data_IF_147295831677
#
_entry.id   IF_147295831677
#
_cell.length_a   1.000
_cell.length_b   1.000
_cell.length_c   1.000
_cell.angle_alpha   90.00
_cell.angle_beta   90.00
_cell.angle_gamma   90.00
#
_symmetry.space_group_name_H-M   'P 1'
#
loop_
_entity.id
_entity.type
_entity.pdbx_description
1 polymer ?
#
# COMPACT_ATOMS: atom_id res chain seq x y z
N UNK A 1 3.54 -6.55 -21.72
CA UNK A 1 2.64 -5.16 -22.09
C UNK A 1 1.11 -5.43 -21.56
N UNK A 2 0.94 -4.89 -20.70
CA UNK A 2 -0.14 -4.69 -19.61
C UNK A 2 0.16 -4.86 -17.83
N UNK A 3 1.45 -5.41 -17.42
CA UNK A 3 1.67 -4.82 -15.87
C UNK A 3 1.72 -3.37 -15.84
N UNK A 4 0.62 -2.84 -14.76
CA UNK A 4 0.91 -1.98 -13.98
C UNK A 4 2.64 -1.29 -13.68
N UNK A 5 2.97 0.09 -14.03
CA UNK A 5 4.43 0.31 -14.27
C UNK A 5 5.01 1.19 -12.51
N UNK A 6 4.12 0.00 -11.50
CA UNK A 6 4.55 0.39 -10.08
C UNK A 6 4.87 -1.08 -9.52
N UNK A 7 5.51 -0.76 -8.21
CA UNK A 7 5.34 -2.16 -7.74
C UNK A 7 4.09 -2.19 -6.45
N UNK A 8 3.15 -1.59 -6.68
CA UNK A 8 1.64 -2.05 -5.60
C UNK A 8 0.63 -1.03 -6.76
N UNK A 9 -0.59 -2.17 -6.83
CA UNK A 9 -1.51 -1.83 -7.18
C UNK A 9 -2.62 -1.22 -6.12
N UNK A 10 -3.16 -0.13 -5.79
CA UNK A 10 -4.10 0.71 -4.72
C UNK A 10 -5.77 0.74 -5.42
N UNK A 11 -6.91 0.40 -4.81
CA UNK A 11 -7.72 0.81 -5.09
C UNK A 11 -9.06 0.76 -4.24
N UNK A 12 -10.13 0.85 -4.18
CA UNK A 12 -11.59 0.41 -2.92
C UNK A 12 -11.75 -0.82 -3.34
N UNK A 13 -12.61 -1.78 -2.88
CA UNK A 13 -12.54 -3.06 -2.95
C UNK A 13 -13.44 -2.90 -2.08
N UNK A 14 -14.84 -4.42 -2.87
CA UNK A 14 -15.53 -5.02 -1.27
C UNK A 14 -15.47 -6.33 -1.12
N UNK A 15 -15.09 -6.32 0.39
CA UNK A 15 -15.00 -7.79 0.79
C UNK A 15 -16.53 -8.71 0.82
N UNK A 16 -16.66 -9.57 0.11
CA UNK A 16 -17.81 -10.08 0.71
C UNK A 16 -18.59 -10.83 1.97
N UNK A 17 -18.93 -10.52 2.60
CA UNK A 17 -19.58 -11.26 3.55
C UNK A 17 -21.15 -12.08 3.90
N UNK A 18 -21.40 -12.99 4.51
CA UNK A 18 -22.89 -12.92 4.65
C UNK A 18 -23.62 -11.79 5.15
N UNK A 19 -23.32 -10.81 5.88
CA UNK A 19 -23.38 -9.71 6.48
C UNK A 19 -23.85 -8.24 5.60
N UNK A 20 -23.80 -8.07 4.59
CA UNK A 20 -23.52 -6.95 3.66
C UNK A 20 -22.11 -6.66 2.99
N UNK A 21 -20.86 -6.88 3.23
CA UNK A 21 -19.63 -7.42 2.69
C UNK A 21 -19.07 -5.52 2.84
N UNK A 22 -17.65 -5.39 3.27
CA UNK A 22 -17.09 -4.71 3.96
C UNK A 22 -16.29 -3.62 2.69
N UNK A 23 -16.22 -2.57 2.51
CA UNK A 23 -15.62 -1.91 1.42
C UNK A 23 -14.48 -1.37 2.64
N UNK A 24 -13.36 -1.34 1.47
CA UNK A 24 -12.27 -1.20 2.42
C UNK A 24 -10.95 -0.68 1.15
N UNK A 25 -10.20 0.29 1.54
CA UNK A 25 -8.93 0.25 0.74
C UNK A 25 -8.32 -0.69 1.20
N UNK A 26 -7.84 -0.92 -0.69
CA UNK A 26 -6.92 -1.89 -0.79
C UNK A 26 -5.43 -2.16 -1.46
N UNK A 27 -3.99 -2.37 -0.58
CA UNK A 27 -2.80 -2.25 -1.19
C UNK A 27 -2.68 -3.38 -1.56
N UNK A 28 -2.12 -4.08 -3.23
CA UNK A 28 -1.34 -4.98 -3.22
C UNK A 28 -0.30 -4.95 -4.07
N UNK A 29 0.82 -5.37 -3.27
CA UNK A 29 2.17 -5.53 -4.26
C UNK A 29 2.29 -6.39 -5.78
N UNK A 30 2.47 -5.66 -6.06
CA UNK A 30 2.52 -6.23 -7.56
C UNK A 30 3.79 -6.78 -8.02
N UNK A 31 4.20 -8.20 -7.91
CA UNK A 31 5.25 -9.05 -7.50
C UNK A 31 5.74 -8.93 -9.34
N UNK A 32 4.87 -9.29 -10.53
CA UNK A 32 4.85 -9.10 -11.53
C UNK A 32 5.41 -7.97 -12.14
N UNK A 33 5.97 -6.62 -11.43
CA UNK A 33 7.00 -5.31 -11.33
C UNK A 33 7.94 -5.47 -10.85
N UNK A 34 8.89 -5.62 -11.32
CA UNK A 34 10.29 -5.49 -10.39
C UNK A 34 10.49 -6.26 -8.98
N UNK A 35 9.73 -7.59 -8.80
CA UNK A 35 9.49 -8.30 -7.53
C UNK A 35 8.80 -7.24 -6.39
N UNK A 36 7.79 -6.57 -7.07
CA UNK A 36 7.02 -5.48 -6.18
C UNK A 36 7.92 -4.69 -5.25
N UNK A 37 9.19 -4.44 -6.06
CA UNK A 37 10.07 -3.61 -4.87
C UNK A 37 9.04 -1.96 -5.05
N UNK A 38 9.43 -1.71 -3.67
CA UNK A 38 8.09 -0.22 -3.19
C UNK A 38 9.26 0.94 -4.05
N UNK A 39 8.50 1.60 -4.58
CA UNK A 39 8.81 2.80 -5.57
C UNK A 39 7.78 4.10 -5.28
N UNK A 40 8.45 4.75 -5.76
CA UNK A 40 8.26 6.05 -5.50
C UNK A 40 6.12 6.55 -5.96
N UNK A 41 6.21 5.63 -7.31
CA UNK A 41 5.06 6.13 -8.10
C UNK A 41 3.86 5.21 -7.07
N UNK A 42 4.23 4.01 -6.04
CA UNK A 42 3.93 3.32 -5.20
C UNK A 42 3.26 3.98 -4.25
N UNK A 43 4.44 5.19 -3.30
CA UNK A 43 4.20 5.53 -1.93
C UNK A 43 2.80 7.05 -2.67
N UNK A 44 2.77 7.08 -3.81
CA UNK A 44 2.40 8.25 -4.15
C UNK A 44 0.52 7.87 -4.03
N UNK A 45 0.70 6.64 -4.74
CA UNK A 45 -0.68 6.01 -4.81
C UNK A 45 -1.08 5.72 -3.65
N UNK A 46 -0.37 4.82 -2.71
CA UNK A 46 -1.06 4.35 -0.98
C UNK A 46 -1.08 6.01 0.01
N UNK A 47 -0.56 6.94 -0.36
CA UNK A 47 -0.78 8.40 0.02
C UNK A 47 -1.94 8.52 -0.50
N UNK A 48 -2.06 8.78 -1.69
CA UNK A 48 -3.75 9.15 -2.18
C UNK A 48 -4.64 7.98 -1.70
N UNK A 49 -4.47 6.53 -1.78
CA UNK A 49 -5.12 5.81 -0.90
C UNK A 49 -5.86 6.33 0.35
N UNK A 50 -5.05 6.43 0.94
CA UNK A 50 -4.96 6.59 2.74
C UNK A 50 -5.84 8.05 2.63
N UNK A 51 -5.78 9.25 2.18
CA UNK A 51 -6.46 10.26 1.91
C UNK A 51 -8.13 10.16 1.10
N UNK A 52 -8.36 9.35 0.43
CA UNK A 52 -9.75 8.56 -0.15
C UNK A 52 -10.23 7.82 1.17
N UNK A 53 -9.71 6.94 1.62
CA UNK A 53 -9.80 5.74 3.09
C UNK A 53 -10.50 6.90 4.27
N UNK A 54 -9.34 8.09 4.86
CA UNK A 54 -9.81 8.75 5.88
C UNK A 54 -11.05 9.81 5.41
N UNK A 55 -11.42 10.59 4.23
CA UNK A 55 -12.05 10.61 4.05
C UNK A 55 -13.95 10.36 3.43
N UNK A 56 -13.57 8.99 3.29
CA UNK A 56 -15.04 7.76 3.21
C UNK A 56 -14.59 7.33 4.42
N UNK A 57 -13.66 7.33 5.50
CA UNK A 57 -14.08 6.38 6.74
C UNK A 57 -13.99 5.22 6.36
N UNK A 58 -12.66 4.52 5.85
CA UNK A 58 -12.76 3.20 5.25
C UNK A 58 -11.47 2.47 5.88
N UNK A 59 -11.67 0.97 6.16
CA UNK A 59 -10.32 0.46 6.90
C UNK A 59 -9.54 0.61 5.46
N UNK A 60 -8.30 0.15 5.90
CA UNK A 60 -7.34 -0.16 5.11
C UNK A 60 -6.61 -1.75 5.25
N UNK A 61 -6.34 -2.41 3.95
CA UNK A 61 -5.95 -3.46 4.08
C UNK A 61 -4.62 -3.65 3.05
N UNK A 62 -3.60 -4.42 3.36
CA UNK A 62 -2.48 -4.03 2.69
C UNK A 62 -1.93 -5.83 2.17
N UNK A 63 -1.86 -5.96 1.07
CA UNK A 63 -0.76 -7.68 0.88
C UNK A 63 -0.13 -6.67 0.36
N UNK A 64 1.07 -7.53 1.04
CA UNK A 64 2.61 -7.00 0.85
C UNK A 64 3.90 -7.88 0.63
N UNK A 65 3.73 -8.03 -0.40
CA UNK A 65 5.00 -8.71 -1.12
C UNK A 65 6.01 -8.24 -1.77
N UNK A 66 7.20 -8.17 -1.41
CA UNK A 66 8.50 -6.91 -1.83
C UNK A 66 9.16 -7.42 -1.56
N UNK A 67 10.66 -7.10 -2.51
CA UNK A 67 11.85 -7.05 -2.57
C UNK A 67 12.45 -6.43 -2.11
N UNK A 68 11.86 -5.17 -1.39
CA UNK A 68 12.57 -3.77 -0.67
C UNK A 68 12.24 -3.07 -1.56
N UNK A 69 13.32 -1.78 -1.30
CA UNK A 69 13.40 -0.72 -1.79
C UNK A 69 13.90 -0.85 -3.41
N UNK A 70 13.60 0.15 -4.20
CA UNK A 70 12.96 0.14 -5.75
C UNK A 70 14.94 0.83 -5.76
N UNK A 71 16.28 0.44 -5.94
CA UNK A 71 17.13 1.04 -6.10
C UNK A 71 17.28 1.59 -7.42
N UNK A 72 16.37 1.19 -8.70
CA UNK A 72 16.67 2.05 -9.42
C UNK A 72 16.43 3.11 -9.70
N UNK A 73 15.86 3.52 -8.29
CA UNK A 73 15.36 4.95 -8.82
C UNK A 73 16.17 6.09 -7.47
N UNK A 74 17.35 4.64 -6.98
CA UNK A 74 18.48 5.32 -6.28
C UNK A 74 17.82 5.76 -4.70
N UNK A 75 18.36 7.30 -4.55
CA UNK A 75 18.59 7.72 -3.27
C UNK A 75 16.33 8.50 -2.96
N UNK A 76 15.98 8.14 -3.81
CA UNK A 76 14.97 8.47 -4.04
C UNK A 76 14.24 7.46 -3.30
N UNK A 77 13.88 6.25 -3.70
CA UNK A 77 13.04 4.95 -2.65
C UNK A 77 13.75 5.04 -1.31
N UNK A 78 14.84 5.60 -0.93
CA UNK A 78 14.98 5.57 0.48
C UNK A 78 13.63 6.16 1.54
N UNK A 79 13.12 7.13 0.69
CA UNK A 79 12.73 8.28 1.58
C UNK A 79 10.74 7.75 1.51
N UNK A 80 10.93 7.12 0.44
CA UNK A 80 8.86 6.79 -0.10
C UNK A 80 8.75 6.07 1.14
N UNK A 81 9.61 5.01 1.56
CA UNK A 81 8.69 4.21 2.67
C UNK A 81 8.83 4.75 3.98
N UNK A 82 10.16 6.19 4.07
CA UNK A 82 9.80 6.74 5.17
C UNK A 82 8.48 7.83 5.43
N UNK A 83 8.25 8.21 4.08
CA UNK A 83 6.77 9.41 3.85
C UNK A 83 5.59 8.17 3.91
N UNK A 84 5.48 7.11 3.64
CA UNK A 84 4.60 6.38 3.90
C UNK A 84 4.16 6.63 5.31
N UNK A 85 5.33 5.55 6.14
CA UNK A 85 5.10 5.20 7.24
C UNK A 85 4.97 6.43 8.15
N UNK A 86 5.38 7.52 8.48
CA UNK A 86 4.68 8.31 8.50
C UNK A 86 3.02 9.18 8.61
N UNK A 87 2.78 8.81 7.23
CA UNK A 87 1.31 9.09 6.31
C UNK A 87 0.00 8.07 7.34
N UNK A 88 1.28 6.76 7.22
CA UNK A 88 -0.14 5.93 8.03
C UNK A 88 -0.33 5.94 9.81
N UNK A 89 1.02 6.53 9.96
CA UNK A 89 0.88 6.48 11.35
C UNK A 89 0.03 7.43 12.12
N UNK A 90 0.21 8.74 10.96
CA UNK A 90 -1.14 9.57 11.03
C UNK A 90 -2.34 9.27 11.39
N UNK A 91 -2.61 8.41 9.95
CA UNK A 91 -4.11 8.01 9.23
C UNK A 91 -4.36 7.45 10.70
N UNK A 92 -3.72 6.25 11.07
CA UNK A 92 -3.87 5.72 12.35
C UNK A 92 -4.27 6.36 13.56
N UNK A 93 -3.51 7.66 13.81
CA UNK A 93 -3.87 8.11 15.40
C UNK A 93 -4.36 9.47 14.88
N UNK A 94 -5.16 9.50 13.55
CA UNK A 94 -5.59 10.90 13.51
C UNK A 94 -7.34 10.78 12.93
N UNK A 95 -7.35 9.61 12.61
CA UNK A 95 -8.36 8.71 12.14
C UNK A 95 -8.92 7.40 13.15
N UNK A 96 -8.27 7.08 13.80
CA UNK A 96 -8.44 5.74 14.50
C UNK A 96 -9.74 4.73 14.00
N UNK A 97 -8.65 4.86 12.37
CA UNK A 97 -9.11 3.62 11.19
C UNK A 97 -8.26 2.17 11.43
N UNK A 98 -8.69 1.52 10.98
CA UNK A 98 -8.27 -0.07 11.41
C UNK A 98 -7.25 -0.13 9.91
N UNK A 99 -5.61 -0.37 10.32
CA UNK A 99 -5.04 -1.07 9.17
C UNK A 99 -4.55 -2.38 9.18
N UNK A 100 -4.97 -3.01 8.55
CA UNK A 100 -4.02 -4.68 8.32
C UNK A 100 -3.24 -4.98 7.22
N UNK A 101 -2.03 -5.36 7.64
CA UNK A 101 -1.07 -5.44 6.76
C UNK A 101 -0.79 -7.20 6.70
N UNK A 102 -1.37 -7.63 6.09
CA UNK A 102 -0.74 -9.20 5.37
C UNK A 102 0.74 -9.41 4.41
N UNK A 103 1.47 -9.63 5.18
CA UNK A 103 2.83 -10.03 4.74
C UNK A 103 2.97 -11.47 4.31
N UNK A 104 3.09 -11.72 2.45
CA UNK A 104 2.94 -12.63 1.61
C UNK A 104 4.56 -12.62 0.80
N UNK A 105 4.54 -13.76 0.95
CA UNK A 105 6.54 -14.01 0.28
C UNK A 105 7.68 -13.43 0.83
N UNK A 106 8.12 -12.49 -0.14
CA UNK A 106 9.00 -11.93 0.30
C UNK A 106 8.70 -10.55 0.58
N UNK A 107 9.28 -10.14 2.22
CA UNK A 107 8.83 -9.08 2.45
C UNK A 107 10.17 -8.20 3.46
N UNK A 108 10.91 -7.79 2.34
CA UNK A 108 12.80 -7.69 2.97
C UNK A 108 12.95 -6.24 3.40
N UNK A 109 13.83 -6.06 4.22
CA UNK A 109 13.84 -4.80 4.66
C UNK A 109 13.17 -4.09 5.16
N UNK A 110 12.84 -2.61 4.82
CA UNK A 110 11.64 -2.02 5.92
C UNK A 110 10.83 -1.72 5.00
N UNK A 111 10.15 -2.96 4.18
CA UNK A 111 8.74 -2.94 3.85
C UNK A 111 7.67 -3.87 4.18
#
# INVERSE_FOLDING_TARGET
>A
KGTPPCGVVTGIGRFKDGQGGLRAGVVISNTAFKAGAFDMASAEKFCKLLVVCAEERLPVICFISSGGMQTMEGAGALFSMAAINDRLTRFVRDFDLPVIVFGFGDCTGGA
#
